data_IF_751553179268
#
_entry.id   IF_751553179268
#
_cell.length_a   1.000
_cell.length_b   1.000
_cell.length_c   1.000
_cell.angle_alpha   90.00
_cell.angle_beta   90.00
_cell.angle_gamma   90.00
#
_symmetry.space_group_name_H-M   'P 1'
#
loop_
_entity.id
_entity.type
_entity.pdbx_description
1 polymer ?
#
# COMPACT_ATOMS: atom_id res chain seq x y z
N UNK A 1 19.97 25.12 18.45
CA UNK A 1 20.95 25.59 17.93
C UNK A 1 20.53 27.17 17.57
N UNK A 2 18.99 27.35 17.51
CA UNK A 2 18.69 28.80 17.43
C UNK A 2 18.36 29.46 18.33
N UNK A 3 17.71 28.44 19.28
CA UNK A 3 18.01 28.58 20.90
C UNK A 3 19.04 29.33 21.39
N UNK A 4 20.09 28.44 21.17
CA UNK A 4 21.58 28.83 21.56
C UNK A 4 21.78 29.99 21.04
N UNK A 5 21.85 30.48 19.95
CA UNK A 5 22.53 31.40 19.07
C UNK A 5 21.54 32.79 19.13
N UNK A 6 20.48 32.85 19.63
CA UNK A 6 19.57 33.64 19.65
C UNK A 6 18.44 34.20 18.49
N UNK A 7 19.05 34.17 17.35
CA UNK A 7 18.49 34.16 16.44
C UNK A 7 18.61 32.99 14.90
N UNK A 8 17.65 33.27 14.08
CA UNK A 8 17.78 32.76 12.89
C UNK A 8 18.61 32.86 11.54
N UNK A 9 19.13 33.76 11.41
CA UNK A 9 20.21 34.40 10.83
C UNK A 9 21.75 34.03 10.96
N UNK A 10 21.61 33.75 12.31
CA UNK A 10 22.95 33.19 12.72
C UNK A 10 23.34 31.59 12.67
N UNK A 11 21.85 31.29 12.80
CA UNK A 11 21.93 29.72 12.83
C UNK A 11 21.95 29.22 11.00
N UNK A 12 21.71 30.26 10.50
CA UNK A 12 21.57 29.91 8.87
C UNK A 12 23.06 30.49 8.60
N UNK A 13 23.98 31.06 8.86
CA UNK A 13 25.40 31.39 8.72
C UNK A 13 26.17 30.50 9.47
N UNK A 14 26.03 29.92 10.67
CA UNK A 14 27.13 28.68 11.08
C UNK A 14 26.38 27.10 10.67
N UNK A 15 25.54 27.12 10.18
CA UNK A 15 24.91 25.62 9.49
C UNK A 15 25.02 25.73 8.42
N UNK A 16 25.13 26.44 7.69
CA UNK A 16 24.83 26.80 6.18
C UNK A 16 23.31 26.05 5.78
N UNK A 17 22.44 25.88 6.72
CA UNK A 17 21.33 25.48 6.15
C UNK A 17 20.32 26.81 5.98
N UNK A 18 19.75 27.38 5.05
CA UNK A 18 18.62 28.20 4.51
C UNK A 18 17.86 28.71 5.66
N UNK A 19 17.79 29.74 5.75
CA UNK A 19 16.50 30.53 6.72
C UNK A 19 15.07 29.49 6.28
N UNK A 20 15.12 29.59 5.08
CA UNK A 20 13.84 29.22 5.26
C UNK A 20 13.58 27.81 5.46
N UNK A 21 14.70 26.66 5.76
CA UNK A 21 14.44 25.48 5.95
C UNK A 21 14.57 25.24 7.14
N UNK A 22 15.21 26.48 8.21
CA UNK A 22 15.32 26.33 9.61
C UNK A 22 14.08 26.63 9.93
N UNK A 23 12.97 27.67 9.17
CA UNK A 23 12.02 27.93 9.65
C UNK A 23 10.89 26.54 9.16
N UNK A 24 10.58 26.32 8.36
CA UNK A 24 10.15 24.67 8.00
C UNK A 24 10.42 23.65 9.16
N UNK A 25 11.53 23.60 9.74
CA UNK A 25 12.05 22.53 11.10
C UNK A 25 11.69 23.07 11.91
N UNK A 26 11.34 24.21 13.00
CA UNK A 26 11.36 24.76 13.75
C UNK A 26 9.76 24.86 13.36
N UNK A 27 8.92 24.65 12.45
CA UNK A 27 7.04 24.60 12.48
C UNK A 27 6.87 23.41 12.05
N UNK A 28 7.70 22.10 12.00
CA UNK A 28 7.42 21.06 12.08
C UNK A 28 7.86 20.11 13.65
N UNK A 29 8.69 20.94 14.11
CA UNK A 29 9.10 20.97 15.18
C UNK A 29 8.52 21.14 16.68
N UNK A 30 7.56 22.27 16.15
CA UNK A 30 6.49 23.04 17.08
C UNK A 30 5.14 22.01 17.04
N UNK A 31 4.79 21.69 15.53
CA UNK A 31 3.53 20.63 15.62
C UNK A 31 3.64 19.50 16.20
N UNK A 32 4.80 18.71 16.00
CA UNK A 32 4.97 17.36 15.69
C UNK A 32 6.31 17.35 16.30
N UNK A 33 6.78 17.91 17.43
CA UNK A 33 7.98 17.08 18.12
C UNK A 33 8.97 16.68 17.09
N UNK A 34 10.47 15.80 17.74
CA UNK A 34 11.55 15.43 16.52
C UNK A 34 10.78 14.65 15.90
N UNK A 35 10.36 14.11 16.38
CA UNK A 35 9.68 12.66 14.76
C UNK A 35 8.77 13.57 13.90
N UNK A 36 8.62 14.60 13.77
CA UNK A 36 7.87 15.66 13.07
C UNK A 36 8.78 15.83 11.87
N UNK A 37 9.85 15.60 11.82
CA UNK A 37 11.19 16.05 10.99
C UNK A 37 11.34 14.91 10.26
N UNK A 38 11.11 13.38 10.62
CA UNK A 38 11.29 12.27 10.02
C UNK A 38 10.21 11.93 8.97
N UNK A 39 10.11 11.30 7.96
CA UNK A 39 9.70 11.24 6.77
C UNK A 39 8.54 10.85 6.97
N UNK A 40 7.32 11.12 7.38
CA UNK A 40 5.96 10.73 7.44
C UNK A 40 5.59 10.16 6.13
N UNK A 41 5.71 8.84 6.34
CA UNK A 41 4.54 8.14 5.05
C UNK A 41 3.78 7.59 5.82
N UNK A 42 2.33 7.38 5.23
CA UNK A 42 1.18 7.22 5.34
C UNK A 42 1.29 5.81 5.37
N UNK A 43 1.32 4.81 6.14
CA UNK A 43 0.96 3.22 6.11
C UNK A 43 -0.16 3.06 5.57
N UNK A 44 -0.69 1.77 5.05
CA UNK A 44 -1.61 1.48 4.58
C UNK A 44 -2.74 2.04 3.46
N UNK A 45 -1.88 3.10 2.73
CA UNK A 45 -2.99 3.45 1.84
C UNK A 45 -3.63 2.62 0.91
N UNK A 46 -4.68 2.28 0.82
CA UNK A 46 -5.23 1.74 -0.82
C UNK A 46 -5.33 2.38 -1.74
N UNK A 47 -4.40 1.88 -2.75
CA UNK A 47 -4.70 2.60 -4.39
C UNK A 47 -6.23 2.91 -4.82
N UNK A 48 -6.28 4.14 -5.01
CA UNK A 48 -7.66 4.63 -5.73
C UNK A 48 -8.13 4.04 -6.42
N UNK A 49 -6.82 3.86 -7.71
CA UNK A 49 -6.99 2.51 -8.72
C UNK A 49 -6.88 1.02 -8.47
N UNK A 50 -7.26 0.19 -7.28
CA UNK A 50 -7.67 -0.69 -6.29
C UNK A 50 -9.04 -0.95 -6.96
N UNK A 51 -9.32 -2.17 -7.60
CA UNK A 51 -10.96 -2.53 -7.75
C UNK A 51 -11.44 -2.10 -6.13
N UNK A 52 -13.18 -2.20 -6.50
CA UNK A 52 -13.88 -2.02 -5.18
C UNK A 52 -13.36 -3.61 -4.29
N UNK A 53 -13.29 -2.91 -2.85
CA UNK A 53 -12.92 -4.53 -1.70
C UNK A 53 -13.89 -5.68 -1.83
N UNK A 54 -14.71 -5.70 -2.17
CA UNK A 54 -16.19 -6.40 -2.43
C UNK A 54 -15.85 -7.92 -3.90
N UNK A 55 -15.18 -7.04 -4.47
CA UNK A 55 -14.69 -7.31 -6.32
C UNK A 55 -13.36 -7.58 -5.49
N UNK A 56 -12.72 -7.97 -5.20
CA UNK A 56 -11.44 -8.59 -4.62
C UNK A 56 -11.27 -9.36 -3.74
N UNK A 57 -12.18 -9.50 -2.56
CA UNK A 57 -12.52 -10.75 -2.40
C UNK A 57 -13.10 -11.87 -2.89
N UNK A 58 -13.86 -11.34 -3.95
CA UNK A 58 -14.73 -12.39 -4.54
C UNK A 58 -13.69 -13.26 -5.83
N UNK A 59 -12.52 -12.69 -6.20
CA UNK A 59 -11.29 -12.91 -6.91
C UNK A 59 -10.49 -13.71 -6.66
N UNK A 60 -10.26 -13.12 -4.88
CA UNK A 60 -9.36 -14.13 -4.33
C UNK A 60 -10.01 -15.36 -3.51
N UNK A 61 -11.22 -15.53 -3.19
CA UNK A 61 -11.78 -16.65 -2.73
C UNK A 61 -11.90 -17.32 -4.06
N UNK A 62 -12.02 -17.24 -4.58
CA UNK A 62 -12.54 -17.96 -5.70
C UNK A 62 -11.20 -18.46 -6.29
N UNK A 63 -9.97 -17.59 -6.08
CA UNK A 63 -8.52 -18.44 -6.91
C UNK A 63 -8.16 -19.23 -5.83
N UNK A 64 -8.82 -18.99 -4.41
CA UNK A 64 -8.18 -20.37 -3.65
C UNK A 64 -9.18 -21.33 -3.23
N UNK A 65 -10.36 -21.30 -3.73
CA UNK A 65 -10.93 -22.68 -4.38
C UNK A 65 -10.84 -23.06 -5.46
N UNK A 66 -9.88 -22.39 -6.77
CA UNK A 66 -10.20 -22.96 -7.73
C UNK A 66 -8.50 -22.37 -8.35
N UNK A 67 -7.65 -22.65 -7.76
CA UNK A 67 -5.65 -22.64 -7.71
C UNK A 67 -5.32 -22.56 -9.32
N UNK A 68 -5.70 -24.05 -9.51
CA UNK A 68 -5.34 -24.26 -10.85
C UNK A 68 -5.58 -22.94 -12.35
N UNK A 69 -7.05 -22.67 -12.02
CA UNK A 69 -7.93 -21.56 -12.93
C UNK A 69 -6.25 -20.49 -13.28
N UNK A 70 -6.19 -20.23 -14.70
CA UNK A 70 -5.91 -19.18 -15.33
C UNK A 70 -6.73 -17.52 -15.43
N UNK A 71 -6.08 -16.53 -15.70
CA UNK A 71 -6.75 -15.09 -15.11
C UNK A 71 -7.93 -14.85 -16.19
N UNK A 72 -7.79 -15.88 -17.19
CA UNK A 72 -8.53 -15.31 -18.26
C UNK A 72 -9.78 -16.64 -18.19
N UNK A 73 -9.44 -17.80 -17.36
CA UNK A 73 -10.52 -18.22 -17.25
C UNK A 73 -11.27 -17.94 -15.66
N UNK A 74 -10.76 -17.67 -14.44
CA UNK A 74 -11.02 -16.93 -13.32
C UNK A 74 -12.06 -15.57 -13.95
N UNK A 75 -11.84 -14.45 -14.61
CA UNK A 75 -12.62 -13.42 -14.94
C UNK A 75 -13.74 -14.14 -15.58
N UNK A 76 -13.76 -15.06 -16.69
CA UNK A 76 -15.14 -15.22 -17.32
C UNK A 76 -15.83 -16.28 -16.22
N UNK A 77 -15.31 -17.06 -15.35
CA UNK A 77 -16.20 -17.68 -14.80
C UNK A 77 -16.68 -16.20 -13.23
N UNK A 78 -15.93 -15.54 -12.80
CA UNK A 78 -16.51 -14.96 -11.70
C UNK A 78 -17.95 -13.78 -12.86
N UNK A 79 -17.87 -13.52 -13.98
CA UNK A 79 -18.71 -12.91 -14.37
C UNK A 79 -19.81 -13.79 -14.82
N UNK A 80 -19.57 -14.81 -15.34
CA UNK A 80 -20.71 -15.70 -15.41
C UNK A 80 -21.38 -16.26 -13.98
N UNK A 81 -20.74 -16.35 -12.99
CA UNK A 81 -21.33 -16.80 -11.94
C UNK A 81 -21.45 -15.74 -10.30
N UNK A 82 -21.16 -14.86 -10.22
CA UNK A 82 -21.45 -14.24 -9.68
C UNK A 82 -21.69 -12.20 -10.44
N UNK A 83 -21.41 -12.49 -11.72
CA UNK A 83 -21.65 -10.82 -12.18
C UNK A 83 -20.71 -10.02 -11.82
N UNK A 84 -20.24 -10.44 -11.99
CA UNK A 84 -18.88 -9.31 -11.27
C UNK A 84 -18.07 -9.03 -12.76
N UNK A 85 -18.30 -8.26 -13.01
CA UNK A 85 -17.37 -7.80 -14.45
C UNK A 85 -15.59 -7.05 -14.13
N UNK A 86 -14.69 -8.20 -14.23
CA UNK A 86 -13.30 -8.03 -14.48
C UNK A 86 -12.67 -8.63 -15.81
N UNK A 87 -11.79 -7.67 -16.14
CA UNK A 87 -10.83 -8.09 -16.35
C UNK A 87 -9.53 -9.35 -16.76
N UNK A 88 -9.39 -9.58 -17.12
CA UNK A 88 -8.00 -11.05 -16.99
C UNK A 88 -7.06 -10.36 -16.72
N UNK A 89 -6.88 -8.74 -16.86
CA UNK A 89 -5.61 -8.41 -16.19
C UNK A 89 -5.88 -7.65 -14.75
N UNK A 90 -7.48 -7.21 -14.54
CA UNK A 90 -7.50 -6.87 -13.02
C UNK A 90 -7.80 -7.84 -12.36
N UNK A 91 -7.59 -9.16 -12.34
CA UNK A 91 -7.41 -10.57 -11.73
C UNK A 91 -6.35 -10.19 -11.70
N UNK A 92 -5.61 -10.44 -12.47
CA UNK A 92 -3.62 -10.56 -12.24
C UNK A 92 -3.25 -9.57 -11.13
N UNK A 93 -3.92 -7.92 -11.27
CA UNK A 93 -3.61 -7.11 -10.31
C UNK A 93 -3.84 -7.55 -9.01
N UNK A 94 -5.25 -7.48 -8.78
CA UNK A 94 -5.67 -8.46 -7.78
C UNK A 94 -4.83 -10.00 -7.05
N UNK A 95 -4.20 -10.58 -7.86
CA UNK A 95 -2.97 -11.42 -7.69
C UNK A 95 -1.94 -11.38 -6.96
N UNK A 96 -1.43 -10.05 -7.75
CA UNK A 96 -0.40 -9.82 -7.55
C UNK A 96 -0.17 -8.87 -6.13
N UNK A 97 -0.86 -8.42 -5.48
CA UNK A 97 -1.12 -7.18 -4.27
C UNK A 97 -1.35 -8.22 -3.77
N UNK A 98 -2.00 -9.69 -3.52
CA UNK A 98 -1.99 -10.42 -2.47
C UNK A 98 -1.33 -11.82 -2.74
N UNK A 99 -0.20 -11.58 -3.53
CA UNK A 99 0.93 -12.50 -3.52
C UNK A 99 0.38 -13.55 -4.08
N UNK A 100 -0.45 -13.99 -4.93
CA UNK A 100 -0.87 -15.05 -5.47
C UNK A 100 -0.91 -15.12 -6.89
N UNK A 101 0.73 -15.24 -7.36
CA UNK A 101 0.71 -14.86 -8.67
C UNK A 101 1.18 -15.75 -9.64
N UNK A 102 1.58 -16.78 -8.44
CA UNK A 102 1.75 -18.43 -9.92
C UNK A 102 1.10 -19.42 -9.20
N UNK A 103 0.55 -20.55 -10.05
CA UNK A 103 -0.37 -21.37 -9.28
C UNK A 103 -0.01 -22.11 -7.68
N UNK A 104 1.50 -21.98 -7.59
CA UNK A 104 2.14 -22.97 -5.86
C UNK A 104 1.89 -22.10 -5.20
N UNK A 105 1.68 -20.31 -5.42
CA UNK A 105 1.28 -19.89 -4.35
C UNK A 105 -0.37 -19.80 -3.90
N UNK A 106 -1.21 -20.13 -5.09
CA UNK A 106 -2.23 -20.02 -4.83
C UNK A 106 -2.81 -21.56 -4.50
N UNK A 107 -2.07 -22.52 -4.51
CA UNK A 107 -2.01 -23.83 -3.63
C UNK A 107 -1.93 -23.94 -2.15
N UNK A 108 -0.35 -23.23 -2.21
CA UNK A 108 0.20 -22.78 -0.60
C UNK A 108 -1.13 -22.25 -0.01
N UNK A 109 -1.84 -21.01 0.13
CA UNK A 109 -2.34 -20.33 0.20
C UNK A 109 -3.97 -20.92 0.92
N UNK A 110 -4.41 -21.88 -0.63
CA UNK A 110 -5.41 -22.88 -0.18
C UNK A 110 -5.35 -23.78 0.79
N UNK A 111 -4.47 -24.16 0.55
CA UNK A 111 -3.93 -25.36 2.06
C UNK A 111 -3.68 -24.70 2.98
N UNK A 112 -3.24 -23.58 3.37
CA UNK A 112 -2.93 -22.97 4.64
C UNK A 112 -4.27 -22.57 5.39
N UNK A 113 -5.32 -22.17 4.61
CA UNK A 113 -6.63 -21.95 5.24
C UNK A 113 -7.06 -23.26 5.71
N UNK A 114 -7.21 -24.32 4.83
CA UNK A 114 -7.45 -25.80 5.05
C UNK A 114 -7.22 -26.09 6.35
N UNK A 115 -6.06 -26.07 6.75
CA UNK A 115 -4.84 -26.01 7.97
C UNK A 115 -5.66 -25.32 9.33
N UNK A 116 -6.16 -24.21 9.19
CA UNK A 116 -6.26 -23.41 10.22
C UNK A 116 -7.61 -23.06 10.51
N UNK A 117 -8.68 -24.15 10.01
CA UNK A 117 -10.23 -24.31 10.08
C UNK A 117 -10.38 -25.89 10.73
#
# INVERSE_FOLDING_TARGET
>A
MVEKLGNVSEASRQSGVSRDTIYRHLKLVKQGGTDALKRQETPNIRHKNCVDMAIEKAVVQFSIEHPHLGQQKVAMKLTKALGIDISPNGVRSVWLRNNMNTTALRVEKSQSLQKSA
#
